data_IF_311415366189
#
_entry.id   IF_311415366189
#
_cell.length_a   1.000
_cell.length_b   1.000
_cell.length_c   1.000
_cell.angle_alpha   90.00
_cell.angle_beta   90.00
_cell.angle_gamma   90.00
#
_symmetry.space_group_name_H-M   'P 1'
#
loop_
_entity.id
_entity.type
_entity.pdbx_description
1 polymer ?
#
# COMPACT_ATOMS: atom_id res chain seq x y z
N UNK A 1 -6.68 -19.32 8.39
CA UNK A 1 -7.07 -18.16 7.18
C UNK A 1 -7.30 -17.12 6.95
N UNK A 2 -6.79 -15.81 6.40
CA UNK A 2 -7.07 -14.63 6.71
C UNK A 2 -7.63 -13.62 5.43
N UNK A 3 -8.56 -12.62 5.62
CA UNK A 3 -9.32 -12.22 5.19
C UNK A 3 -8.22 -10.60 4.91
N UNK A 4 -7.83 -10.24 3.84
CA UNK A 4 -6.78 -9.18 3.41
C UNK A 4 -6.87 -8.35 2.17
N UNK A 5 -6.54 -7.79 2.47
CA UNK A 5 -7.07 -6.43 1.45
C UNK A 5 -5.54 -5.74 0.72
N UNK A 6 -5.35 -5.87 -0.32
CA UNK A 6 -4.04 -5.59 -1.19
C UNK A 6 -4.45 -4.46 -1.98
N UNK A 7 -3.78 -3.16 -2.08
CA UNK A 7 -4.09 -2.19 -3.25
C UNK A 7 -2.95 -2.39 -4.29
N UNK A 8 -3.46 -2.07 -5.26
CA UNK A 8 -2.30 -1.77 -6.35
C UNK A 8 -1.96 -3.21 -7.30
N UNK A 9 -2.95 -3.51 -7.76
CA UNK A 9 -2.15 -5.62 -7.87
C UNK A 9 -2.46 -5.93 -9.16
N UNK A 10 -2.22 -4.42 -9.88
CA UNK A 10 -2.37 -4.62 -11.25
C UNK A 10 -0.89 -5.15 -11.89
N UNK A 11 -0.12 -4.78 -11.44
CA UNK A 11 1.77 -5.00 -11.34
C UNK A 11 2.91 -4.82 -10.24
N UNK A 12 4.05 -5.25 -10.44
CA UNK A 12 4.88 -5.37 -9.51
C UNK A 12 4.74 -5.92 -7.94
N UNK A 13 5.16 -4.75 -7.17
CA UNK A 13 4.59 -5.66 -5.48
C UNK A 13 3.15 -6.39 -5.38
N UNK A 14 2.25 -5.32 -5.99
CA UNK A 14 0.69 -5.57 -5.45
C UNK A 14 0.62 -6.67 -6.10
N UNK A 15 0.77 -7.05 -7.09
CA UNK A 15 0.71 -8.44 -8.22
C UNK A 15 0.79 -9.81 -7.37
N UNK A 16 2.41 -9.71 -6.77
CA UNK A 16 3.21 -10.48 -6.08
C UNK A 16 2.70 -10.54 -5.10
N UNK A 17 2.17 -9.95 -3.93
CA UNK A 17 1.42 -9.65 -2.93
C UNK A 17 0.00 -10.52 -2.81
N UNK A 18 -1.00 -10.40 -4.00
CA UNK A 18 -1.97 -10.87 -3.86
C UNK A 18 -1.51 -12.58 -4.01
N UNK A 19 -0.62 -13.06 -4.80
CA UNK A 19 -0.32 -14.14 -5.76
C UNK A 19 0.33 -15.01 -4.01
N UNK A 20 0.97 -14.35 -3.92
CA UNK A 20 1.77 -15.15 -2.54
C UNK A 20 0.58 -15.39 -1.03
N UNK A 21 -0.04 -14.40 -1.11
CA UNK A 21 -1.26 -14.24 0.23
C UNK A 21 -1.92 -15.75 -0.16
N UNK A 22 -2.39 -15.59 -1.50
CA UNK A 22 -3.28 -16.72 -1.72
C UNK A 22 -3.04 -18.15 -1.74
N UNK A 23 -1.57 -17.72 -1.97
CA UNK A 23 -0.70 -19.41 -2.30
C UNK A 23 -0.39 -20.25 -0.70
N UNK A 24 -0.52 -19.51 0.16
CA UNK A 24 -0.21 -19.15 1.41
C UNK A 24 -1.75 -19.42 2.15
N UNK A 25 -3.00 -19.81 1.20
CA UNK A 25 -4.18 -19.87 1.70
C UNK A 25 -5.10 -19.04 2.59
N UNK A 26 -4.60 -17.82 2.23
CA UNK A 26 -5.83 -16.49 2.85
C UNK A 26 -6.50 -16.08 1.65
N UNK A 27 -7.43 -15.60 1.97
CA UNK A 27 -8.75 -14.63 1.08
C UNK A 27 -7.96 -13.34 0.96
N UNK A 28 -7.78 -13.29 -0.44
CA UNK A 28 -7.51 -11.61 -0.57
C UNK A 28 -8.41 -10.75 -1.74
N UNK A 29 -8.74 -9.74 -1.37
CA UNK A 29 -9.48 -8.72 -1.93
C UNK A 29 -8.28 -8.21 -2.66
N UNK A 30 -7.85 -7.79 -4.08
CA UNK A 30 -7.46 -7.30 -5.01
C UNK A 30 -7.93 -6.52 -5.41
N UNK A 31 -7.05 -4.85 -5.20
CA UNK A 31 -7.64 -3.91 -5.66
C UNK A 31 -6.94 -2.88 -6.50
N UNK A 32 -7.48 -2.95 -8.07
CA UNK A 32 -6.63 -2.04 -8.86
C UNK A 32 -7.55 -1.44 -9.75
N UNK A 33 -7.22 -0.64 -10.38
CA UNK A 33 -7.88 -0.02 -11.63
C UNK A 33 -8.27 -1.43 -12.86
N UNK A 34 -6.84 -1.90 -13.53
CA UNK A 34 -6.98 -3.20 -14.33
C UNK A 34 -6.81 -4.55 -13.81
N UNK A 35 -7.90 -5.30 -13.75
CA UNK A 35 -7.61 -6.77 -13.13
C UNK A 35 -6.85 -7.37 -14.19
N UNK A 36 -5.29 -7.69 -13.85
CA UNK A 36 -4.40 -8.77 -14.45
C UNK A 36 -4.95 -9.95 -14.50
N UNK A 37 -5.00 -10.56 -15.94
CA UNK A 37 -5.28 -12.37 -16.08
C UNK A 37 -4.34 -12.93 -15.01
N UNK A 38 -3.33 -12.98 -14.46
CA UNK A 38 -2.40 -13.61 -13.24
C UNK A 38 -3.14 -13.91 -12.36
N UNK A 39 -4.30 -12.88 -11.85
CA UNK A 39 -5.17 -13.34 -10.50
C UNK A 39 -6.53 -13.95 -10.86
N UNK A 40 -7.05 -13.80 -12.42
CA UNK A 40 -8.15 -14.72 -12.51
C UNK A 40 -8.16 -16.04 -12.34
N UNK A 41 -9.22 -16.54 -11.87
CA UNK A 41 -9.71 -17.94 -11.75
C UNK A 41 -9.24 -18.67 -10.35
N UNK A 42 -8.18 -17.89 -9.32
CA UNK A 42 -7.93 -18.08 -8.62
C UNK A 42 -9.12 -17.92 -7.46
N UNK A 43 -9.14 -19.34 -6.84
CA UNK A 43 -10.54 -18.93 -5.55
C UNK A 43 -10.38 -18.48 -4.61
N UNK A 44 -9.10 -17.77 -4.07
CA UNK A 44 -8.61 -17.55 -3.20
C UNK A 44 -8.62 -15.87 -3.21
N UNK A 45 -8.71 -15.32 -4.55
CA UNK A 45 -8.47 -14.20 -4.74
C UNK A 45 -9.61 -13.24 -5.85
N UNK A 46 -10.28 -12.62 -4.48
CA UNK A 46 -11.29 -11.61 -5.51
C UNK A 46 -10.92 -10.60 -6.03
N UNK A 47 -11.26 -10.14 -7.06
CA UNK A 47 -10.92 -8.63 -7.65
C UNK A 47 -11.72 -7.41 -7.66
N UNK A 48 -11.75 -6.55 -7.55
CA UNK A 48 -12.40 -4.99 -7.50
C UNK A 48 -11.53 -4.19 -8.44
N UNK A 49 -12.15 -3.81 -9.75
CA UNK A 49 -11.99 -2.76 -10.47
C UNK A 49 -12.44 -1.59 -9.23
N UNK A 50 -11.48 -0.58 -8.99
CA UNK A 50 -11.33 0.44 -8.24
C UNK A 50 -10.28 1.41 -8.37
N UNK A 51 -10.75 2.73 -8.80
CA UNK A 51 -9.66 3.59 -8.59
C UNK A 51 -9.89 4.86 -7.22
N UNK A 52 -8.42 4.10 -6.65
CA UNK A 52 -8.52 5.14 -5.17
C UNK A 52 -8.84 6.42 -5.11
N UNK A 53 -8.63 7.20 -6.47
CA UNK A 53 -8.59 8.54 -6.37
C UNK A 53 -10.08 9.22 -6.39
N UNK A 54 -11.24 8.03 -6.67
CA UNK A 54 -12.27 8.52 -6.79
C UNK A 54 -13.54 7.86 -5.51
N UNK A 55 -14.00 8.52 -4.70
CA UNK A 55 -14.66 7.68 -3.17
C UNK A 55 -15.72 7.33 -3.72
N UNK A 56 -16.49 7.18 -4.99
CA UNK A 56 -17.37 6.64 -5.43
C UNK A 56 -17.37 5.24 -5.73
N UNK A 57 -15.88 5.36 -6.06
CA UNK A 57 -15.37 3.84 -6.73
C UNK A 57 -15.21 3.06 -5.51
N UNK A 58 -14.84 3.72 -4.41
CA UNK A 58 -14.28 3.02 -3.02
C UNK A 58 -15.94 2.17 -2.48
N UNK A 59 -16.87 2.86 -2.31
CA UNK A 59 -18.18 2.43 -2.10
C UNK A 59 -18.22 0.53 -2.48
N UNK A 60 -17.74 0.30 -3.91
CA UNK A 60 -17.56 -1.08 -4.12
C UNK A 60 -17.12 -1.76 -3.35
N UNK A 61 -16.00 -1.57 -2.48
CA UNK A 61 -15.32 -2.28 -1.48
C UNK A 61 -15.58 -2.33 -0.03
N UNK A 62 -16.95 -1.30 -0.01
CA UNK A 62 -17.83 -1.15 1.19
C UNK A 62 -19.02 -2.16 1.81
N UNK A 63 -19.43 -2.63 -0.07
CA UNK A 63 -20.65 -3.24 -0.37
C UNK A 63 -19.93 -4.76 -0.34
N UNK A 64 -18.62 -4.77 -0.97
CA UNK A 64 -18.17 -6.01 -0.73
C UNK A 64 -18.13 -6.75 0.48
N UNK A 65 -17.34 -5.83 1.46
CA UNK A 65 -17.22 -5.97 3.00
C UNK A 65 -18.32 -6.22 3.55
N UNK A 66 -19.47 -5.37 3.50
CA UNK A 66 -20.56 -6.12 3.95
C UNK A 66 -21.66 -6.99 3.79
N UNK A 67 -21.70 -7.37 2.45
CA UNK A 67 -22.15 -8.57 1.62
C UNK A 67 -21.02 -9.90 1.99
N UNK A 68 -19.88 -10.26 2.16
CA UNK A 68 -19.42 -10.63 1.77
C UNK A 68 -18.54 -11.38 2.90
N UNK A 69 -17.44 -10.75 2.95
CA UNK A 69 -16.30 -10.84 4.12
C UNK A 69 -16.57 -10.62 5.90
N UNK A 70 -17.55 -9.50 5.87
CA UNK A 70 -17.56 -8.98 7.45
C UNK A 70 -17.02 -8.87 8.43
N UNK A 71 -15.57 -9.00 8.13
CA UNK A 71 -14.19 -8.91 8.47
C UNK A 71 -13.10 -8.83 7.96
N UNK A 72 -12.23 -8.09 8.82
CA UNK A 72 -10.84 -8.00 7.27
C UNK A 72 -9.87 -7.87 8.09
N UNK A 73 -8.84 -9.06 8.38
CA UNK A 73 -7.58 -9.22 9.12
C UNK A 73 -6.45 -8.66 8.51
N UNK A 74 -6.16 -7.89 7.62
CA UNK A 74 -4.99 -7.14 7.21
C UNK A 74 -5.37 -6.37 6.31
N UNK A 75 -4.96 -5.17 5.67
CA UNK A 75 -5.25 -4.28 4.64
C UNK A 75 -3.43 -3.72 4.72
N UNK A 76 -3.19 -3.98 2.61
CA UNK A 76 -1.64 -3.82 2.40
C UNK A 76 -2.11 -2.67 1.27
N UNK A 77 -2.32 -1.21 1.83
CA UNK A 77 -1.83 -0.12 1.12
C UNK A 77 -0.40 0.00 0.35
N UNK A 78 -0.40 -0.71 -1.12
CA UNK A 78 0.60 -1.24 -1.74
C UNK A 78 0.76 0.23 -2.94
N UNK A 79 -0.71 0.63 -3.08
CA UNK A 79 -1.01 1.45 -4.47
C UNK A 79 -0.62 2.40 -4.29
N UNK A 80 -0.01 3.24 -5.17
CA UNK A 80 0.66 4.38 -5.19
C UNK A 80 0.81 4.93 -6.51
N UNK A 81 0.97 6.22 -6.78
CA UNK A 81 1.40 7.07 -8.11
C UNK A 81 2.65 7.65 -7.90
N UNK A 82 3.39 8.09 -8.52
CA UNK A 82 4.56 8.54 -8.66
C UNK A 82 4.55 9.39 -9.82
N UNK A 83 5.68 10.72 -9.28
CA UNK A 83 5.24 11.88 -10.60
C UNK A 83 6.48 12.04 -10.32
N UNK A 84 7.87 12.16 -11.39
CA UNK A 84 9.10 12.98 -11.43
C UNK A 84 8.66 14.03 -12.52
N UNK A 85 8.94 15.07 -12.11
CA UNK A 85 8.77 16.34 -12.80
C UNK A 85 9.67 17.59 -11.75
N UNK A 86 10.38 18.57 -12.45
CA UNK A 86 11.19 19.32 -11.57
C UNK A 86 9.98 20.42 -10.78
N UNK A 87 10.36 21.03 -9.94
CA UNK A 87 9.45 21.53 -8.41
C UNK A 87 9.20 22.56 -9.15
N UNK A 88 10.05 23.67 -10.28
CA UNK A 88 9.63 24.77 -10.84
C UNK A 88 8.23 24.58 -12.00
N UNK A 89 8.18 22.92 -12.24
CA UNK A 89 7.12 22.72 -13.52
C UNK A 89 5.87 21.95 -12.53
N UNK A 90 6.06 21.65 -11.59
CA UNK A 90 5.27 20.92 -10.69
C UNK A 90 3.99 21.99 -10.31
N UNK A 91 2.83 21.54 -10.91
CA UNK A 91 1.48 22.24 -10.76
C UNK A 91 0.97 22.06 -9.28
N UNK A 92 -0.20 22.82 -9.01
CA UNK A 92 -1.22 22.11 -8.05
C UNK A 92 -2.19 20.95 -8.37
N UNK A 93 -2.39 20.66 -9.16
CA UNK A 93 -3.14 19.51 -10.21
C UNK A 93 -2.06 18.43 -10.36
N UNK A 94 -0.96 18.26 -10.31
CA UNK A 94 0.33 17.25 -10.12
C UNK A 94 0.01 17.02 -8.76
N UNK A 95 0.70 17.97 -8.17
CA UNK A 95 0.23 17.63 -6.28
C UNK A 95 -1.24 17.11 -6.07
N UNK A 96 -2.01 17.48 -6.18
CA UNK A 96 -3.80 16.78 -6.18
C UNK A 96 -3.60 15.20 -6.98
N UNK A 97 -3.41 15.25 -7.90
CA UNK A 97 -3.43 13.76 -8.19
C UNK A 97 -2.60 12.66 -7.94
N UNK A 98 -0.97 13.41 -7.18
CA UNK A 98 -0.57 12.33 -6.28
C UNK A 98 -1.15 11.70 -5.09
N UNK A 99 -1.49 13.19 -4.13
CA UNK A 99 -2.48 13.16 -3.00
C UNK A 99 -3.57 11.78 -2.89
N UNK A 100 -4.00 12.44 -3.82
CA UNK A 100 -5.48 11.61 -4.57
C UNK A 100 -5.31 9.95 -4.23
N UNK A 101 -4.32 9.73 -4.98
CA UNK A 101 -4.16 8.14 -4.65
C UNK A 101 -3.25 7.84 -3.31
N UNK A 102 -2.35 8.46 -3.01
CA UNK A 102 -1.06 8.03 -2.28
C UNK A 102 -1.77 8.59 -0.53
N UNK A 103 -2.73 9.58 -0.33
CA UNK A 103 -2.96 9.89 0.97
C UNK A 103 -4.23 9.67 0.97
N UNK A 104 -5.25 10.24 0.27
CA UNK A 104 -6.83 10.72 0.34
C UNK A 104 -7.19 9.18 0.29
N UNK A 105 -6.44 7.81 -0.95
CA UNK A 105 -7.21 6.97 -1.09
C UNK A 105 -6.86 6.37 0.01
N UNK A 106 -5.89 6.10 0.69
CA UNK A 106 -5.09 5.64 1.63
C UNK A 106 -6.36 5.72 3.33
N UNK A 107 -6.82 6.70 3.25
CA UNK A 107 -7.52 7.59 4.17
C UNK A 107 -9.08 7.16 4.28
N UNK A 108 -9.28 7.12 3.14
CA UNK A 108 -10.47 6.55 2.64
C UNK A 108 -10.79 5.46 2.88
N UNK A 109 -10.50 4.27 2.16
CA UNK A 109 -10.35 2.96 2.32
C UNK A 109 -9.94 2.47 3.41
N UNK A 110 -9.23 3.08 4.29
CA UNK A 110 -8.84 2.59 5.62
C UNK A 110 -10.69 2.58 6.75
N UNK A 111 -11.41 4.40 6.61
CA UNK A 111 -11.88 4.32 7.00
C UNK A 111 -13.35 3.72 6.30
N UNK A 112 -13.98 3.36 5.02
CA UNK A 112 -14.44 1.98 5.06
C UNK A 112 -14.10 0.98 5.57
N UNK A 113 -12.93 0.22 5.61
CA UNK A 113 -12.80 -0.88 6.00
C UNK A 113 -13.15 -1.04 7.89
N UNK A 114 -12.14 -0.13 8.28
CA UNK A 114 -12.41 0.29 9.67
C UNK A 114 -13.91 -0.24 10.71
N UNK A 115 -14.81 -0.42 10.20
CA UNK A 115 -15.98 -1.28 11.01
C UNK A 115 -15.88 -2.70 10.92
N UNK A 116 -15.22 -3.03 9.88
CA UNK A 116 -14.71 -4.74 9.60
C UNK A 116 -13.46 -4.76 10.38
N UNK A 117 -12.33 -4.05 10.83
CA UNK A 117 -11.22 -4.07 11.34
C UNK A 117 -11.52 -4.81 12.83
N UNK A 118 -10.78 -5.93 13.62
CA UNK A 118 -11.02 -6.16 14.83
C UNK A 118 -9.96 -6.62 15.30
N UNK A 119 -9.82 -6.43 16.78
CA UNK A 119 -8.49 -6.49 18.19
C UNK A 119 -7.78 -8.07 16.83
N UNK A 120 -6.49 -7.12 16.44
CA UNK A 120 -5.26 -8.02 16.05
C UNK A 120 -5.44 -8.25 14.59
N UNK A 121 -6.22 -7.18 13.97
CA UNK A 121 -6.07 -6.61 12.61
C UNK A 121 -5.04 -6.10 12.44
N UNK A 122 -4.14 -5.84 11.06
CA UNK A 122 -2.83 -5.18 10.87
C UNK A 122 -3.08 -4.37 9.50
N UNK A 123 -2.91 -3.15 9.33
CA UNK A 123 -3.16 -2.34 8.43
C UNK A 123 -1.31 -2.12 8.29
N UNK A 124 -0.80 -2.23 7.29
CA UNK A 124 0.48 -2.13 6.69
C UNK A 124 0.54 -0.54 5.09
N UNK A 125 1.17 -0.04 6.06
CA UNK A 125 1.54 1.40 4.41
C UNK A 125 2.27 0.97 4.17
N UNK A 126 2.50 0.86 2.55
CA UNK A 126 3.69 0.93 1.86
C UNK A 126 4.14 2.58 1.56
N UNK A 127 5.08 3.26 2.18
CA UNK A 127 5.88 4.27 2.19
C UNK A 127 6.89 4.00 1.16
N UNK A 128 7.88 4.89 1.04
CA UNK A 128 9.47 5.27 0.48
C UNK A 128 10.34 5.92 1.40
N UNK A 129 11.87 5.43 1.26
CA UNK A 129 12.71 6.51 1.74
C UNK A 129 12.36 7.68 1.96
N UNK A 130 12.20 7.90 0.36
CA UNK A 130 11.90 9.67 0.13
C UNK A 130 10.75 10.21 1.11
N UNK A 131 10.26 9.37 1.74
CA UNK A 131 8.85 10.12 2.70
C UNK A 131 9.98 10.05 4.39
N UNK A 132 10.86 9.58 4.52
CA UNK A 132 11.65 9.25 5.59
C UNK A 132 12.05 11.01 5.53
N UNK A 133 12.04 11.65 7.07
CA UNK A 133 12.37 12.98 7.68
C UNK A 133 13.94 12.35 7.65
N UNK A 134 14.82 13.56 7.01
CA UNK A 134 16.61 13.36 7.27
C UNK A 134 16.96 12.24 6.16
N UNK A 135 15.98 11.25 5.42
CA UNK A 135 16.88 10.53 4.22
C UNK A 135 17.32 11.43 3.09
N UNK A 136 18.32 10.73 2.44
CA UNK A 136 18.33 11.28 0.89
C UNK A 136 17.02 11.61 0.26
N UNK A 137 16.84 12.66 -0.70
CA UNK A 137 15.62 13.15 -1.38
C UNK A 137 16.43 13.32 -3.01
N UNK A 138 15.66 13.01 -3.78
CA UNK A 138 16.13 13.05 -4.89
C UNK A 138 14.90 14.07 -5.70
N UNK A 139 15.75 15.02 -6.84
CA UNK A 139 15.22 16.09 -7.47
C UNK A 139 14.22 15.62 -8.29
N UNK A 140 12.95 16.20 -8.33
CA UNK A 140 11.93 16.12 -9.43
C UNK A 140 10.47 15.23 -8.30
N UNK A 141 10.97 14.99 -7.42
CA UNK A 141 10.26 13.68 -6.60
C UNK A 141 9.33 14.70 -5.33
N UNK A 142 8.86 16.15 -5.77
CA UNK A 142 8.57 16.60 -4.49
C UNK A 142 6.84 16.41 -4.44
N UNK A 143 6.15 16.10 -5.16
CA UNK A 143 4.76 15.45 -4.62
C UNK A 143 5.03 14.10 -4.41
N UNK A 144 5.65 13.31 -4.78
CA UNK A 144 5.91 12.05 -4.44
C UNK A 144 6.12 11.65 -3.24
N UNK A 145 7.54 12.21 -2.61
CA UNK A 145 8.15 12.44 -1.46
C UNK A 145 7.04 12.82 -0.43
N UNK A 146 6.47 13.93 -0.70
CA UNK A 146 5.60 14.83 0.44
C UNK A 146 4.57 13.86 0.86
N UNK A 147 3.83 13.17 -0.35
CA UNK A 147 2.67 12.58 0.08
C UNK A 147 3.03 11.17 0.72
N UNK A 148 4.39 10.53 0.06
CA UNK A 148 5.00 9.43 1.42
C UNK A 148 5.08 9.71 2.62
N UNK A 149 5.91 10.93 2.82
CA UNK A 149 5.84 11.77 4.33
C UNK A 149 4.38 11.51 4.87
N UNK A 150 3.32 12.25 4.49
CA UNK A 150 1.92 11.81 4.53
C UNK A 150 1.53 11.27 5.44
N UNK A 151 1.47 10.01 4.47
CA UNK A 151 1.00 8.60 5.08
C UNK A 151 1.32 7.69 6.15
N UNK A 152 2.71 8.25 6.66
CA UNK A 152 4.04 8.23 7.72
C UNK A 152 3.43 8.66 8.79
N UNK A 153 2.85 9.98 8.87
CA UNK A 153 2.33 10.75 10.22
C UNK A 153 1.05 10.09 10.41
N UNK A 154 0.12 9.76 8.97
CA UNK A 154 -1.18 9.24 9.33
C UNK A 154 -0.99 8.25 9.79
N UNK A 155 -0.33 7.11 9.20
CA UNK A 155 -0.32 6.30 9.94
C UNK A 155 0.25 5.95 11.39
N UNK A 156 1.00 6.46 12.01
CA UNK A 156 1.35 6.71 13.10
C UNK A 156 0.35 7.53 14.45
N UNK A 157 -0.76 8.21 13.71
CA UNK A 157 -1.85 8.89 14.30
C UNK A 157 -3.05 7.59 14.48
N UNK A 158 -2.94 6.91 13.12
CA UNK A 158 -4.59 5.98 13.35
C UNK A 158 -3.74 4.62 14.47
N UNK A 159 -1.99 4.27 14.22
CA UNK A 159 -2.11 3.48 15.36
C UNK A 159 -2.26 3.97 17.31
N UNK A 160 -2.12 5.38 17.18
CA UNK A 160 -2.60 5.64 19.10
C UNK A 160 -4.20 5.89 18.92
N UNK A 161 -4.95 6.44 18.05
CA UNK A 161 -6.23 6.68 17.96
C UNK A 161 -6.91 5.34 18.60
N UNK A 162 -6.48 4.15 17.37
CA UNK A 162 -6.91 2.67 17.64
C UNK A 162 -6.19 1.48 18.24
N UNK A 163 -5.47 1.94 19.16
CA UNK A 163 -4.60 1.47 20.15
C UNK A 163 -5.44 0.32 21.20
N UNK A 164 -6.36 1.14 21.99
CA UNK A 164 -7.22 0.33 22.57
C UNK A 164 -8.50 -0.70 22.00
N UNK A 165 -8.59 -0.50 20.36
CA UNK A 165 -9.13 -1.47 19.84
C UNK A 165 -8.78 -2.32 19.90
N UNK A 166 -7.36 -2.64 19.89
CA UNK A 166 -6.07 -3.44 19.21
C UNK A 166 -5.70 -3.72 17.92
N UNK A 167 -6.26 -2.45 16.79
CA UNK A 167 -5.59 -2.65 15.67
C UNK A 167 -4.55 -1.96 15.73
N UNK A 168 -3.00 -2.69 14.69
CA UNK A 168 -2.13 -1.81 14.77
C UNK A 168 -1.79 -1.38 13.02
N UNK A 169 -1.43 -0.34 13.26
CA UNK A 169 -0.50 0.51 11.64
C UNK A 169 0.72 0.38 11.82
N UNK A 170 0.99 0.12 10.75
CA UNK A 170 2.74 0.09 10.58
C UNK A 170 2.88 0.96 9.51
N UNK A 171 4.06 1.02 9.00
CA UNK A 171 4.16 1.66 7.95
C UNK A 171 6.08 0.79 7.33
N UNK A 172 5.73 0.11 6.11
CA UNK A 172 7.11 0.17 5.30
C UNK A 172 7.32 1.13 4.62
N UNK A 173 8.90 1.53 5.12
CA UNK A 173 9.64 2.94 3.69
C UNK A 173 10.21 1.83 2.96
N UNK A 174 10.27 1.30 2.15
CA UNK A 174 10.95 0.86 0.59
C UNK A 174 11.73 1.69 0.11
N UNK A 175 12.83 1.27 -0.08
CA UNK A 175 14.07 1.33 -1.04
C UNK A 175 13.78 1.26 -2.19
N UNK A 176 14.96 0.90 -3.26
CA UNK A 176 14.62 0.81 -4.67
C UNK A 176 14.66 -0.38 -4.77
N UNK A 177 13.07 -1.18 -5.60
CA UNK A 177 12.81 -1.90 -5.56
C UNK A 177 12.48 -1.96 -7.09
N UNK A 178 12.86 -3.75 -7.47
CA UNK A 178 12.81 -3.14 -9.11
C UNK A 178 11.61 -3.75 -9.50
N UNK A 179 10.51 -2.97 -10.53
CA UNK A 179 9.17 -2.48 -11.04
C UNK A 179 9.11 -2.14 -11.73
N UNK A 180 8.65 -2.19 -12.44
CA UNK A 180 7.68 -1.85 -13.60
C UNK A 180 7.78 0.29 -13.44
N UNK A 181 7.15 0.39 -12.09
CA UNK A 181 7.02 2.39 -11.68
C UNK A 181 8.32 3.37 -11.61
N UNK A 182 9.66 1.72 -11.25
CA UNK A 182 10.56 2.15 -11.30
C UNK A 182 11.60 2.00 -12.70
N UNK A 183 11.14 1.53 -12.72
CA UNK A 183 12.01 1.66 -14.35
C UNK A 183 11.30 2.60 -15.45
N UNK A 184 10.42 2.93 -15.24
CA UNK A 184 9.54 4.05 -16.16
C UNK A 184 10.08 5.41 -15.31
N UNK A 185 10.53 5.77 -13.71
CA UNK A 185 10.44 6.48 -13.13
C UNK A 185 11.90 7.11 -13.56
N UNK A 186 13.02 5.91 -13.44
CA UNK A 186 14.66 5.99 -13.41
C UNK A 186 14.86 5.14 -14.56
N UNK A 187 14.68 5.40 -15.71
CA UNK A 187 15.39 4.16 -17.38
C UNK A 187 16.81 4.11 -16.62
N UNK A 188 16.95 2.72 -17.15
CA UNK A 188 18.13 1.77 -16.72
C UNK A 188 18.73 1.54 -15.29
N UNK A 189 18.37 2.19 -14.24
CA UNK A 189 18.67 1.60 -12.96
C UNK A 189 17.95 0.08 -12.63
N UNK A 190 19.11 -0.31 -12.29
CA UNK A 190 18.56 -1.85 -12.16
C UNK A 190 18.93 -1.85 -10.13
N UNK A 191 17.10 -2.46 -9.78
CA UNK A 191 17.32 -2.57 -8.49
C UNK A 191 17.79 -3.69 -7.51
N UNK A 192 18.60 -3.77 -6.80
CA UNK A 192 19.41 -4.95 -6.13
C UNK A 192 17.82 -5.98 -5.59
N UNK A 193 16.87 -5.98 -5.73
CA UNK A 193 15.44 -6.86 -4.97
C UNK A 193 14.54 -6.49 -5.50
N UNK A 194 14.01 -7.73 -6.27
CA UNK A 194 13.08 -8.28 -7.53
C UNK A 194 11.61 -7.99 -6.52
N UNK A 195 10.28 -7.25 -7.39
CA UNK A 195 9.31 -7.56 -6.87
C UNK A 195 8.29 -8.73 -6.00
N UNK A 196 8.96 -9.72 -6.38
CA UNK A 196 8.57 -11.06 -5.61
C UNK A 196 9.34 -11.26 -4.10
N UNK A 197 10.66 -10.84 -4.33
CA UNK A 197 11.13 -10.76 -2.97
C UNK A 197 10.89 -10.22 -1.86
N UNK A 198 10.56 -8.76 -2.48
CA UNK A 198 10.05 -7.56 -1.59
C UNK A 198 8.53 -7.87 -0.85
N UNK A 199 7.93 -8.55 -1.55
CA UNK A 199 6.39 -9.04 -1.54
C UNK A 199 6.63 -9.94 -0.21
N UNK A 200 7.68 -10.81 -0.65
CA UNK A 200 7.56 -12.13 0.12
C UNK A 200 7.44 -11.50 1.63
N UNK A 201 8.85 -10.94 1.83
CA UNK A 201 9.00 -9.90 3.19
C UNK A 201 7.87 -8.81 3.42
N UNK A 202 7.02 -8.17 2.90
CA UNK A 202 6.20 -7.57 2.92
C UNK A 202 4.70 -8.31 3.96
N UNK A 203 4.52 -9.86 2.87
CA UNK A 203 3.57 -10.82 3.51
C UNK A 203 3.72 -11.34 4.85
N UNK A 204 5.38 -11.62 4.97
CA UNK A 204 5.36 -12.21 6.62
C UNK A 204 5.29 -11.13 7.40
N UNK A 205 5.92 -9.86 7.10
CA UNK A 205 5.61 -8.61 8.09
C UNK A 205 4.20 -8.65 8.19
N UNK A 206 3.24 -8.48 7.27
CA UNK A 206 1.79 -8.66 7.30
C UNK A 206 0.88 -9.38 8.41
N UNK A 207 1.44 -10.71 8.14
CA UNK A 207 0.47 -11.86 8.97
C UNK A 207 1.58 -11.88 10.80
N UNK A 208 2.61 -11.34 10.73
CA UNK A 208 3.18 -11.56 12.22
C UNK A 208 3.83 -10.23 12.85
N UNK A 209 3.61 -9.27 12.07
CA UNK A 209 4.50 -7.84 12.82
C UNK A 209 3.36 -7.04 13.50
N UNK A 210 2.09 -7.51 13.71
CA UNK A 210 1.33 -6.51 14.65
C UNK A 210 1.50 -7.25 15.71
N UNK A 211 2.52 -8.57 16.07
CA UNK A 211 2.76 -9.05 17.21
C UNK A 211 3.89 -7.87 18.38
N UNK A 212 4.55 -7.54 17.13
CA UNK A 212 5.62 -6.70 17.85
C UNK A 212 5.75 -5.11 17.63
N UNK A 213 4.77 -4.66 17.17
CA UNK A 213 5.08 -3.58 15.85
C UNK A 213 3.05 -2.77 16.09
N UNK A 214 3.22 -1.67 16.58
CA UNK A 214 2.49 -0.94 16.73
C UNK A 214 2.46 0.72 16.57
N UNK A 215 2.19 1.65 15.27
CA UNK A 215 2.54 2.82 15.01
C UNK A 215 4.08 2.85 14.84
N UNK A 216 5.19 1.88 14.14
CA UNK A 216 6.18 1.64 13.66
C UNK A 216 6.58 2.04 12.14
N UNK A 217 7.27 2.92 12.23
CA UNK A 217 7.77 3.15 10.40
C UNK A 217 9.14 2.26 10.81
N UNK A 218 8.80 1.51 9.60
CA UNK A 218 10.29 0.46 9.43
C UNK A 218 11.11 0.81 8.10
N UNK A 219 11.91 1.32 8.20
CA UNK A 219 13.20 1.30 6.66
C UNK A 219 13.05 0.38 6.05
N UNK A 220 13.19 -0.32 5.24
CA UNK A 220 13.25 -1.56 4.35
C UNK A 220 14.29 -1.36 3.22
N UNK A 221 14.91 -1.14 3.38
CA UNK A 221 16.24 -1.09 2.32
C UNK A 221 17.87 -1.08 2.64
N UNK A 222 17.88 -1.91 1.53
CA UNK A 222 19.62 -2.78 1.67
C UNK A 222 20.91 -2.08 1.26
N UNK A 223 19.96 -1.07 0.61
CA UNK A 223 20.92 0.09 -0.51
C UNK A 223 20.76 1.28 -0.43
N UNK A 224 20.88 2.85 0.07
CA UNK A 224 20.35 4.14 -0.67
C UNK A 224 20.27 4.04 -2.19
N UNK A 225 19.37 4.20 -2.58
CA UNK A 225 19.44 4.84 -3.72
C UNK A 225 20.64 5.83 -4.35
#
# INVERSE_FOLDING_TARGET
MKNIIVTGTSRGIGLELALQLAAKGHHVLAISRSIPQALLGNENISCLSVDLAHESDLQKVGDYLSSTWKQVDAIIHNAGSLLLKPFSETSQTDFESIYKVNVFGVANLTRIALPYLQKGSHVVTISSMGGIQGSLKFPGLAAYSSSKGAVITLSELLAEEYKEQGIAFNVLALGAVQTEMLAEAFPGYQAPISAAEMAKYIVDFTLTGNQYYNGKVLEVSSSNP
#
